data_IF_769048349738
#
_entry.id   IF_769048349738
#
_cell.length_a   1.000
_cell.length_b   1.000
_cell.length_c   1.000
_cell.angle_alpha   90.00
_cell.angle_beta   90.00
_cell.angle_gamma   90.00
#
_symmetry.space_group_name_H-M   'P 1'
#
loop_
_entity.id
_entity.type
_entity.pdbx_description
1 polymer ?
#
# COMPACT_ATOMS: atom_id res chain seq x y z
N UNK A 1 12.11 -27.59 13.97
CA UNK A 1 11.03 -26.62 13.48
C UNK A 1 11.43 -25.71 12.08
N UNK A 2 11.20 -26.39 10.88
CA UNK A 2 11.02 -25.53 9.49
C UNK A 2 10.45 -24.23 9.24
N UNK A 3 10.92 -23.08 9.69
CA UNK A 3 10.40 -22.30 9.66
C UNK A 3 9.95 -22.08 7.93
N UNK A 4 8.97 -21.85 7.43
CA UNK A 4 8.73 -21.73 6.36
C UNK A 4 8.40 -19.96 6.01
N UNK A 5 9.28 -19.94 5.31
CA UNK A 5 9.84 -18.68 4.87
C UNK A 5 8.82 -18.00 3.74
N UNK A 6 7.86 -18.83 2.89
CA UNK A 6 8.01 -18.78 1.73
C UNK A 6 5.79 -18.49 2.20
N UNK A 7 5.66 -18.98 3.15
CA UNK A 7 3.95 -19.07 4.04
C UNK A 7 4.76 -17.63 4.48
N UNK A 8 5.55 -16.93 5.05
CA UNK A 8 5.59 -16.03 5.59
C UNK A 8 5.57 -14.56 4.68
N UNK A 9 6.19 -14.81 3.56
CA UNK A 9 6.40 -13.69 2.17
C UNK A 9 5.19 -13.75 1.86
N UNK A 10 4.01 -14.54 1.54
CA UNK A 10 2.87 -14.61 1.11
C UNK A 10 1.93 -14.05 1.80
N UNK A 11 2.06 -13.92 3.22
CA UNK A 11 1.08 -13.28 4.08
C UNK A 11 1.59 -11.65 4.36
N UNK A 12 2.51 -11.29 3.88
CA UNK A 12 3.65 -10.23 3.78
C UNK A 12 2.74 -9.65 2.41
N UNK A 13 3.00 -10.29 1.76
CA UNK A 13 2.11 -9.73 0.23
C UNK A 13 0.66 -10.06 0.26
N UNK A 14 0.15 -10.65 0.60
CA UNK A 14 -1.25 -10.28 0.91
C UNK A 14 -1.86 -9.07 1.64
N UNK A 15 -1.07 -8.72 3.04
CA UNK A 15 -1.53 -7.81 3.33
C UNK A 15 -1.36 -6.39 2.80
N UNK A 16 -0.44 -6.62 1.69
CA UNK A 16 -0.39 -5.15 0.64
C UNK A 16 -1.04 -5.26 -0.23
N UNK A 17 -1.76 -6.67 -1.04
CA UNK A 17 -2.56 -6.60 -2.03
C UNK A 17 -4.58 -5.93 -1.15
N UNK A 18 -4.41 -6.59 0.22
CA UNK A 18 -5.28 -5.74 0.82
C UNK A 18 -5.45 -4.36 0.94
N UNK A 19 -4.28 -3.99 1.48
CA UNK A 19 -4.18 -2.51 1.84
C UNK A 19 -4.38 -1.46 0.16
N UNK A 20 -3.98 -1.69 -0.98
CA UNK A 20 -4.55 -1.98 -2.13
C UNK A 20 -5.83 -1.65 -3.03
N UNK A 21 -6.23 -2.93 -2.13
CA UNK A 21 -7.56 -3.14 -3.01
C UNK A 21 -8.57 -2.46 -2.54
N UNK A 22 -9.58 -1.85 -3.46
CA UNK A 22 -10.78 -0.90 -3.67
C UNK A 22 -11.88 -1.30 -2.81
N UNK A 23 -12.03 -2.75 -2.63
CA UNK A 23 -12.89 -3.22 -1.83
C UNK A 23 -12.79 -3.02 -0.05
N UNK A 24 -11.92 -2.96 0.32
CA UNK A 24 -11.34 -2.93 1.32
C UNK A 24 -11.46 -1.52 2.03
N UNK A 25 -12.21 -0.88 3.08
CA UNK A 25 -12.19 0.23 3.50
C UNK A 25 -11.41 0.81 4.03
N UNK A 26 -10.96 2.10 3.40
CA UNK A 26 -9.62 3.15 3.58
C UNK A 26 -9.53 2.83 5.57
N UNK A 27 -9.76 2.86 6.55
CA UNK A 27 -9.17 2.13 7.77
C UNK A 27 -8.81 1.18 7.83
N UNK A 28 -9.21 -0.03 7.25
CA UNK A 28 -8.51 -0.75 7.27
C UNK A 28 -7.75 -1.18 5.92
N UNK A 29 -7.91 -0.71 5.45
CA UNK A 29 -6.22 -0.40 4.00
C UNK A 29 -5.25 0.27 4.88
N UNK A 30 -5.19 1.19 5.73
CA UNK A 30 -4.20 1.61 6.50
C UNK A 30 -3.29 0.56 7.83
N UNK A 31 -4.49 0.03 8.36
CA UNK A 31 -4.15 -1.09 9.20
C UNK A 31 -3.43 -2.19 8.17
N UNK A 32 -3.74 -2.98 7.16
CA UNK A 32 -3.05 -4.02 6.78
C UNK A 32 -1.89 -3.47 6.32
N UNK A 33 -1.53 -1.82 5.32
CA UNK A 33 -0.37 -1.04 4.89
C UNK A 33 0.58 -1.14 6.48
N UNK A 34 0.27 -1.16 7.75
CA UNK A 34 1.32 -1.31 8.83
C UNK A 34 1.61 -2.37 9.34
N UNK A 35 0.57 -3.57 9.25
CA UNK A 35 0.87 -4.75 9.41
C UNK A 35 1.76 -5.50 8.52
N UNK A 36 1.77 -4.80 6.78
CA UNK A 36 2.35 -5.64 6.11
C UNK A 36 4.42 -5.07 6.29
N UNK A 37 4.24 -3.63 6.66
CA UNK A 37 5.33 -3.42 6.30
C UNK A 37 6.02 -3.96 8.02
N UNK A 38 5.39 -4.16 9.15
CA UNK A 38 5.75 -3.95 10.30
C UNK A 38 6.25 -6.00 9.91
N UNK A 39 5.37 -6.86 9.33
CA UNK A 39 5.92 -7.96 9.24
C UNK A 39 6.99 -8.29 7.70
N UNK A 40 7.19 -7.52 7.34
CA UNK A 40 7.70 -7.51 6.60
C UNK A 40 9.73 -7.00 7.22
N UNK A 41 9.62 -6.07 8.33
CA UNK A 41 10.62 -5.88 8.86
C UNK A 41 10.87 -7.13 9.63
N UNK A 42 10.22 -8.20 10.31
CA UNK A 42 10.31 -9.31 11.23
C UNK A 42 10.52 -10.26 10.26
N UNK A 43 10.37 -10.70 9.29
CA UNK A 43 10.65 -11.34 8.04
C UNK A 43 12.32 -11.33 7.84
N UNK A 44 12.96 -9.66 7.18
CA UNK A 44 13.89 -9.16 7.53
C UNK A 44 15.34 -9.47 8.54
N UNK A 45 14.39 -9.53 9.88
CA UNK A 45 15.24 -9.74 11.04
C UNK A 45 15.59 -11.02 11.07
N UNK A 46 14.59 -12.31 10.73
CA UNK A 46 14.45 -13.13 10.68
C UNK A 46 15.46 -13.87 10.06
N UNK A 47 15.59 -13.64 8.68
CA UNK A 47 16.85 -13.94 7.62
C UNK A 47 17.93 -13.39 8.01
N UNK A 48 17.77 -12.41 8.80
CA UNK A 48 19.50 -11.59 9.14
C UNK A 48 19.89 -12.78 9.99
N UNK A 49 19.07 -13.07 11.02
CA UNK A 49 19.66 -13.84 12.35
C UNK A 49 19.76 -15.56 11.34
N UNK A 50 19.66 -15.76 10.54
CA UNK A 50 19.59 -17.01 9.48
C UNK A 50 20.93 -17.21 8.82
N UNK A 51 21.51 -15.87 7.87
CA UNK A 51 22.59 -15.99 7.35
C UNK A 51 23.10 -15.34 7.71
N UNK A 52 24.44 -15.56 8.66
CA UNK A 52 25.06 -14.84 8.76
C UNK A 52 25.17 -13.08 8.23
N UNK A 53 24.98 -12.43 9.23
CA UNK A 53 25.14 -11.32 9.17
C UNK A 53 26.11 -9.77 8.50
N UNK A 54 27.14 -10.98 8.25
CA UNK A 54 28.45 -10.76 7.52
C UNK A 54 28.31 -10.61 6.60
N UNK A 55 27.69 -12.25 5.69
CA UNK A 55 28.15 -12.45 4.39
C UNK A 55 27.61 -10.89 3.47
N UNK A 56 28.19 -11.22 2.30
CA UNK A 56 27.99 -10.44 1.57
C UNK A 56 26.63 -10.27 0.72
N UNK A 57 26.24 -11.55 0.59
CA UNK A 57 24.97 -12.20 -0.09
C UNK A 57 23.84 -11.77 0.84
N UNK A 58 23.88 -11.64 2.06
CA UNK A 58 22.67 -11.01 3.16
C UNK A 58 22.48 -9.33 3.11
N UNK A 59 24.05 -8.45 2.79
CA UNK A 59 23.63 -7.25 2.78
C UNK A 59 23.33 -6.80 1.58
N UNK A 60 24.01 -7.49 0.64
CA UNK A 60 23.31 -7.00 -1.06
C UNK A 60 21.96 -7.24 -0.77
N UNK A 61 21.03 -8.64 -0.30
CA UNK A 61 19.10 -8.86 -0.80
C UNK A 61 19.01 -7.96 0.67
N UNK A 62 19.67 -7.19 1.53
CA UNK A 62 18.89 -6.37 2.68
C UNK A 62 18.66 -5.37 2.15
N UNK A 63 20.27 -4.77 1.22
CA UNK A 63 20.25 -3.10 0.78
C UNK A 63 18.56 -3.03 -0.35
N UNK A 64 18.75 -4.36 -1.21
CA UNK A 64 17.84 -4.25 -2.64
C UNK A 64 16.55 -4.15 -1.71
N UNK A 65 15.95 -5.14 -0.57
CA UNK A 65 14.81 -5.35 0.28
C UNK A 65 14.44 -3.71 0.45
N UNK A 66 15.76 -2.91 1.16
CA UNK A 66 15.28 -1.59 1.70
C UNK A 66 14.98 -0.72 0.21
N UNK A 67 15.83 -0.68 -0.58
CA UNK A 67 15.74 0.23 -1.96
C UNK A 67 13.64 0.01 -2.35
N UNK A 68 13.73 -1.51 -2.80
CA UNK A 68 12.16 -1.94 -2.61
C UNK A 68 11.27 -1.08 -1.75
N UNK A 69 11.63 -1.12 -0.67
CA UNK A 69 10.49 -0.63 0.56
C UNK A 69 10.76 1.26 0.32
N UNK A 70 11.64 1.76 -0.46
CA UNK A 70 11.48 2.86 -0.42
C UNK A 70 10.60 3.38 -1.35
N UNK A 71 10.62 2.33 -2.49
CA UNK A 71 10.04 2.63 -3.79
C UNK A 71 8.80 2.54 -3.55
N UNK A 72 8.16 1.39 -2.65
CA UNK A 72 6.96 1.40 -1.99
C UNK A 72 6.49 2.51 -1.09
N UNK A 73 7.27 3.13 -0.80
CA UNK A 73 6.80 4.11 0.42
C UNK A 73 6.47 5.34 -0.76
N UNK A 74 7.45 5.76 -1.92
CA UNK A 74 6.97 6.13 -2.85
C UNK A 74 5.58 6.38 -3.47
N UNK A 75 5.91 5.27 -4.17
CA UNK A 75 4.37 4.61 -4.92
C UNK A 75 3.18 4.71 -3.95
N UNK A 76 3.16 4.20 -2.36
CA UNK A 76 2.09 4.37 -1.71
C UNK A 76 1.54 6.46 -1.58
N UNK A 77 2.89 7.01 -1.47
CA UNK A 77 2.28 8.36 -1.96
C UNK A 77 1.71 8.81 -2.87
N UNK A 78 2.30 8.52 -3.62
CA UNK A 78 1.85 8.62 -5.29
C UNK A 78 0.44 8.28 -5.23
N UNK A 79 -0.22 7.08 -5.12
CA UNK A 79 -1.27 6.51 -4.84
C UNK A 79 -2.19 7.53 -3.93
N UNK A 80 -1.56 7.88 -2.66
CA UNK A 80 -1.96 8.95 -1.98
C UNK A 80 -2.75 10.24 -2.67
N UNK A 81 -2.08 10.62 -3.55
CA UNK A 81 -2.33 12.06 -3.50
C UNK A 81 -3.58 11.95 -5.55
N UNK A 82 -3.16 10.87 -5.91
CA UNK A 82 -4.26 10.30 -7.29
C UNK A 82 -5.56 9.92 -6.68
N UNK A 83 -5.67 9.38 -5.28
CA UNK A 83 -6.51 9.42 -4.77
C UNK A 83 -7.66 11.06 -4.65
N UNK A 84 -6.76 11.38 -3.83
CA UNK A 84 -7.22 13.07 -3.69
C UNK A 84 -7.30 13.87 -4.88
N UNK A 85 -6.92 13.71 -6.08
CA UNK A 85 -7.77 14.49 -6.53
C UNK A 85 -8.86 13.52 -7.19
N UNK A 86 -8.97 12.59 -7.54
CA UNK A 86 -9.89 11.57 -7.95
C UNK A 86 -11.53 12.37 -7.36
N UNK A 87 -10.95 12.17 -5.76
CA UNK A 87 -12.06 12.76 -4.98
C UNK A 87 -12.92 14.27 -5.07
N UNK A 88 -11.69 15.23 -5.69
CA UNK A 88 -12.13 16.39 -6.01
C UNK A 88 -12.95 16.83 -7.52
N UNK A 89 -12.37 15.59 -8.11
CA UNK A 89 -13.59 15.73 -9.62
C UNK A 89 -14.52 15.22 -9.35
N UNK A 90 -15.04 14.22 -8.58
CA UNK A 90 -15.89 13.80 -7.93
C UNK A 90 -16.85 14.76 -7.29
N UNK A 91 -16.50 15.70 -6.31
CA UNK A 91 -16.62 16.91 -6.02
C UNK A 91 -17.37 17.71 -7.21
N UNK A 92 -16.25 17.98 -7.88
CA UNK A 92 -16.68 19.09 -9.27
C UNK A 92 -17.91 18.29 -9.87
N UNK A 93 -18.09 17.34 -10.29
CA UNK A 93 -18.81 16.27 -11.37
C UNK A 93 -20.37 16.97 -10.35
N UNK A 94 -20.61 16.70 -9.03
CA UNK A 94 -21.79 16.92 -8.35
C UNK A 94 -22.05 18.37 -8.05
N UNK A 95 -21.03 18.99 -8.25
CA UNK A 95 -21.67 20.50 -8.37
C UNK A 95 -22.40 20.75 -9.62
N UNK A 96 -21.74 20.23 -10.57
CA UNK A 96 -22.18 20.07 -11.89
C UNK A 96 -23.23 19.93 -11.93
N UNK A 97 -23.76 18.72 -11.64
CA UNK A 97 -25.13 17.93 -12.06
C UNK A 97 -25.94 19.12 -10.98
N UNK A 98 -25.83 19.30 -9.82
CA UNK A 98 -26.65 20.63 -9.66
C UNK A 98 -27.00 21.56 -9.74
N UNK A 99 -26.03 22.25 -10.39
CA UNK A 99 -26.22 23.09 -11.39
C UNK A 99 -26.92 23.09 -12.59
N UNK A 100 -27.01 22.29 -13.41
CA UNK A 100 -27.71 21.15 -14.30
C UNK A 100 -29.18 20.90 -13.80
N UNK A 101 -29.22 20.78 -12.99
CA UNK A 101 -30.68 20.44 -11.79
C UNK A 101 -31.31 21.23 -11.67
N UNK A 102 -30.55 22.97 -11.10
CA UNK A 102 -31.23 23.98 -11.16
C UNK A 102 -31.69 24.53 -12.37
N UNK A 103 -31.01 24.38 -13.60
CA UNK A 103 -31.31 25.19 -15.27
C UNK A 103 -32.19 24.49 -15.66
N UNK A 104 -32.53 23.11 -15.17
CA UNK A 104 -33.84 22.11 -16.03
C UNK A 104 -34.62 23.01 -15.17
N UNK A 105 -35.01 23.06 -14.09
CA UNK A 105 -36.38 23.83 -13.51
C UNK A 105 -36.38 25.39 -13.80
N UNK A 106 -35.71 25.84 -14.42
CA UNK A 106 -35.84 27.34 -14.46
C UNK A 106 -36.05 27.29 -16.44
N UNK A 107 -36.19 26.55 -17.01
CA UNK A 107 -36.53 26.30 -18.58
C UNK A 107 -38.02 25.34 -18.57
N UNK A 108 -38.73 24.85 -17.44
CA UNK A 108 -39.84 24.03 -17.34
C UNK A 108 -40.77 25.19 -16.47
#
# INVERSE_FOLDING_TARGET
MFFDTQTLTQLVERCFDLSMSGAVPPATRAEYLAHGKRLRELLMRLLGARFDAASAEFQKASASLRDTNQELARAAQDVKQATQVVARLGELAGYLDQALAVAGKVIA
#
